data_IF_113895544375
#
_entry.id   IF_113895544375
#
_cell.length_a   1.000
_cell.length_b   1.000
_cell.length_c   1.000
_cell.angle_alpha   90.00
_cell.angle_beta   90.00
_cell.angle_gamma   90.00
#
_symmetry.space_group_name_H-M   'P 1'
#
loop_
_entity.id
_entity.type
_entity.pdbx_description
1 polymer ?
#
# COMPACT_ATOMS: atom_id res chain seq x y z
N UNK A 1 -1.18 -18.07 0.67
CA UNK A 1 -1.89 -17.15 1.57
C UNK A 1 -1.76 -17.55 2.94
N UNK A 2 -1.09 -16.42 3.83
CA UNK A 2 -0.77 -16.93 4.88
C UNK A 2 -1.87 -16.90 6.05
N UNK A 3 -1.91 -17.76 6.97
CA UNK A 3 -2.97 -18.45 7.67
C UNK A 3 -3.19 -17.82 8.93
N UNK A 4 -3.81 -16.57 9.43
CA UNK A 4 -3.73 -16.54 10.82
C UNK A 4 -3.55 -17.28 12.24
N UNK A 5 -4.40 -18.57 11.71
CA UNK A 5 -4.51 -19.27 12.69
C UNK A 5 -3.45 -20.04 13.26
N UNK A 6 -2.14 -20.22 12.59
CA UNK A 6 -1.02 -21.00 12.39
C UNK A 6 -0.06 -20.12 13.09
N UNK A 7 0.38 -18.87 12.69
CA UNK A 7 1.98 -17.83 13.53
C UNK A 7 0.95 -16.36 13.68
N UNK A 8 0.62 -16.56 14.42
CA UNK A 8 0.14 -14.51 14.79
C UNK A 8 1.12 -13.65 14.89
N UNK A 9 2.43 -14.41 15.55
CA UNK A 9 3.55 -13.15 15.40
C UNK A 9 4.14 -12.88 14.42
N UNK A 10 3.77 -13.46 12.91
CA UNK A 10 4.50 -13.05 11.93
C UNK A 10 4.08 -11.28 11.02
N UNK A 11 2.57 -11.16 11.41
CA UNK A 11 2.08 -10.14 10.73
C UNK A 11 1.88 -8.83 12.52
N UNK A 12 2.13 -9.65 13.47
CA UNK A 12 2.02 -8.95 14.99
C UNK A 12 3.07 -8.27 14.65
N UNK A 13 4.60 -9.07 14.33
CA UNK A 13 5.82 -8.36 13.88
C UNK A 13 5.72 -7.15 12.82
N UNK A 14 5.33 -7.67 11.72
CA UNK A 14 5.38 -6.36 10.54
C UNK A 14 4.46 -5.62 10.81
N UNK A 15 3.47 -5.36 11.21
CA UNK A 15 2.46 -4.40 11.63
C UNK A 15 3.79 -3.20 13.09
N UNK A 16 4.16 -4.02 14.11
CA UNK A 16 4.68 -3.82 14.73
C UNK A 16 6.15 -2.45 13.84
N UNK A 17 6.61 -3.29 13.35
CA UNK A 17 8.23 -2.83 12.40
C UNK A 17 7.64 -1.60 11.65
N UNK A 18 6.08 -1.89 10.69
CA UNK A 18 5.88 -0.77 10.00
C UNK A 18 5.73 0.30 10.87
N UNK A 19 5.03 0.70 11.71
CA UNK A 19 4.59 1.39 12.59
C UNK A 19 5.68 2.05 13.29
N UNK A 20 6.93 1.92 13.59
CA UNK A 20 7.98 2.01 14.39
C UNK A 20 8.40 2.67 13.04
N UNK A 21 8.86 2.37 12.13
CA UNK A 21 10.06 2.73 11.17
C UNK A 21 9.36 3.89 10.51
N UNK A 22 7.54 4.01 10.53
CA UNK A 22 6.70 5.21 10.15
C UNK A 22 7.02 6.39 11.10
N UNK A 23 7.20 6.30 12.30
CA UNK A 23 7.53 6.98 13.37
C UNK A 23 8.57 7.42 13.53
N UNK A 24 9.82 6.75 13.24
CA UNK A 24 11.33 7.05 13.22
C UNK A 24 10.96 8.00 11.66
N UNK A 25 10.50 8.01 10.34
CA UNK A 25 10.30 8.85 9.45
C UNK A 25 9.86 9.74 9.44
N UNK A 26 8.28 10.21 10.35
CA UNK A 26 7.95 11.00 10.96
C UNK A 26 8.97 12.15 11.45
N UNK A 27 9.74 11.59 12.48
CA UNK A 27 10.91 12.16 13.51
C UNK A 27 11.93 12.69 12.56
N UNK A 28 12.35 12.28 11.77
CA UNK A 28 13.14 12.76 10.49
C UNK A 28 12.60 13.69 9.74
N UNK A 29 11.56 13.68 9.49
CA UNK A 29 11.19 14.37 8.58
C UNK A 29 10.84 16.53 9.76
N UNK A 30 10.81 15.84 10.83
CA UNK A 30 10.42 16.99 11.64
C UNK A 30 11.77 17.37 12.19
N UNK A 31 12.62 17.03 11.81
CA UNK A 31 14.15 17.42 12.03
C UNK A 31 14.78 17.57 11.27
N UNK A 32 14.21 17.68 9.54
CA UNK A 32 15.01 18.06 8.41
C UNK A 32 15.61 17.96 8.14
N UNK A 33 16.03 15.97 8.70
CA UNK A 33 16.86 15.79 7.56
C UNK A 33 16.59 14.73 6.71
N UNK A 34 15.17 15.00 6.15
CA UNK A 34 14.78 14.20 4.55
C UNK A 34 14.78 15.52 3.88
N UNK A 35 15.21 14.82 2.38
CA UNK A 35 14.90 16.03 1.30
C UNK A 35 12.94 16.13 0.72
N UNK A 36 12.75 17.15 0.74
CA UNK A 36 11.55 17.63 0.04
C UNK A 36 11.42 16.64 -1.11
N UNK A 37 12.20 16.59 -2.00
CA UNK A 37 12.07 15.18 -2.82
C UNK A 37 11.74 13.74 -2.53
N UNK A 38 11.72 13.32 -1.58
CA UNK A 38 11.67 12.36 -0.56
C UNK A 38 10.52 12.42 0.20
N UNK A 39 9.73 13.52 0.36
CA UNK A 39 8.38 13.72 1.09
C UNK A 39 7.35 13.11 -0.04
N UNK A 40 8.25 14.22 -0.78
CA UNK A 40 6.95 13.82 -2.74
C UNK A 40 7.03 12.61 -2.92
N UNK A 41 8.05 12.02 -3.03
CA UNK A 41 8.48 10.65 -3.46
C UNK A 41 7.08 9.89 -2.82
N UNK A 42 7.37 9.79 -1.63
CA UNK A 42 6.74 9.34 -0.27
C UNK A 42 4.82 9.18 -0.42
N UNK A 43 4.87 10.72 -0.58
CA UNK A 43 3.34 11.14 -0.78
C UNK A 43 2.56 9.94 -2.65
N UNK A 44 3.38 10.42 -3.11
CA UNK A 44 3.11 9.85 -4.50
C UNK A 44 2.87 8.30 -4.58
N UNK A 45 3.61 7.60 -3.58
CA UNK A 45 3.81 6.57 -3.57
C UNK A 45 2.63 5.84 -2.62
N UNK A 46 2.17 6.78 -1.72
CA UNK A 46 0.93 6.76 -1.09
C UNK A 46 -0.04 6.77 -1.71
N UNK A 47 -0.46 7.47 -2.83
CA UNK A 47 -1.23 7.59 -3.75
C UNK A 47 -1.56 6.55 -4.46
N UNK A 48 -0.54 6.28 -5.38
CA UNK A 48 -0.78 5.59 -6.21
C UNK A 48 -1.27 4.02 -5.66
N UNK A 49 -0.79 3.72 -4.25
CA UNK A 49 -1.35 2.55 -3.05
C UNK A 49 -2.60 2.63 -2.66
N UNK A 50 -2.98 3.83 -2.72
CA UNK A 50 -4.40 4.40 -2.06
C UNK A 50 -5.46 4.05 -3.35
N UNK A 51 -4.59 4.30 -4.61
CA UNK A 51 -5.55 4.59 -5.79
C UNK A 51 -6.18 3.00 -6.39
N UNK A 52 -5.01 2.09 -6.50
CA UNK A 52 -5.27 0.32 -6.46
C UNK A 52 -6.06 0.11 -5.55
N UNK A 53 -6.11 0.36 -4.46
CA UNK A 53 -7.10 -0.07 -3.02
C UNK A 53 -8.42 0.14 -3.45
N UNK A 54 -8.52 1.71 -3.56
CA UNK A 54 -9.73 2.46 -3.97
C UNK A 54 -11.06 1.91 -5.20
N UNK A 55 -9.70 2.16 -6.35
CA UNK A 55 -10.33 2.48 -7.52
C UNK A 55 -10.64 0.57 -8.20
N UNK A 56 -9.06 0.14 -8.14
CA UNK A 56 -8.85 -1.66 -8.21
C UNK A 56 -9.62 -2.53 -7.68
N UNK A 57 -8.83 -2.79 -6.62
CA UNK A 57 -9.58 -4.15 -5.47
C UNK A 57 -10.79 -3.80 -5.48
N UNK A 58 -11.09 -2.32 -4.42
CA UNK A 58 -12.49 -2.61 -3.88
C UNK A 58 -13.61 -2.36 -5.15
N UNK A 59 -13.53 -1.26 -6.17
CA UNK A 59 -14.08 -0.99 -7.29
C UNK A 59 -14.69 -1.71 -8.74
N UNK A 60 -13.21 -2.42 -8.86
CA UNK A 60 -12.97 -2.91 -10.15
C UNK A 60 -13.17 -4.52 -9.73
N UNK A 61 -12.44 -5.10 -9.23
CA UNK A 61 -11.89 -6.36 -8.61
C UNK A 61 -13.00 -7.14 -7.72
N UNK A 62 -13.38 -6.20 -6.95
CA UNK A 62 -14.19 -6.89 -5.92
C UNK A 62 -16.07 -6.86 -5.68
N UNK A 63 -16.24 -5.49 -6.44
CA UNK A 63 -17.53 -5.29 -6.74
C UNK A 63 -17.91 -4.99 -8.27
N UNK A 64 -16.68 -5.11 -9.21
CA UNK A 64 -17.04 -4.89 -10.43
C UNK A 64 -17.61 -3.46 -11.07
N UNK A 65 -17.31 -2.84 -10.15
CA UNK A 65 -18.98 -1.42 -10.43
C UNK A 65 -18.26 -0.70 -11.54
N UNK A 66 -17.36 -0.59 -12.79
CA UNK A 66 -17.45 -0.36 -14.17
C UNK A 66 -16.46 -1.41 -14.58
N UNK A 67 -16.70 -1.39 -16.08
CA UNK A 67 -15.47 -1.95 -17.17
C UNK A 67 -14.93 -1.40 -17.14
N UNK A 68 -13.40 -2.05 -16.90
CA UNK A 68 -11.98 -1.31 -17.22
C UNK A 68 -11.45 -2.08 -18.19
N UNK A 69 -11.06 -1.66 -19.43
CA UNK A 69 -10.19 -2.18 -20.78
C UNK A 69 -8.86 -3.01 -19.80
N UNK A 70 -8.10 -3.87 -20.76
CA UNK A 70 -6.97 -4.76 -20.30
C UNK A 70 -5.88 -3.50 -19.79
N UNK A 71 -5.10 -3.00 -20.51
CA UNK A 71 -4.38 -1.65 -19.79
C UNK A 71 -4.48 -1.64 -18.30
N UNK A 72 -5.80 -0.33 -18.58
CA UNK A 72 -6.10 0.01 -17.23
C UNK A 72 -6.55 -1.39 -15.64
N UNK A 73 -6.92 -2.59 -16.29
CA UNK A 73 -6.75 -3.44 -14.93
C UNK A 73 -5.25 -4.10 -14.67
N UNK A 74 -4.24 -4.22 -15.63
CA UNK A 74 -2.98 -4.21 -15.77
C UNK A 74 -2.18 -3.18 -14.41
N UNK A 75 -2.43 -1.89 -14.87
CA UNK A 75 -1.90 -0.66 -14.51
C UNK A 75 -1.95 -0.85 -12.58
N UNK A 76 -3.78 -0.99 -12.37
CA UNK A 76 -4.21 -1.15 -11.49
C UNK A 76 -3.93 -2.51 -10.61
N UNK A 77 -3.84 -3.44 -11.25
CA UNK A 77 -3.25 -4.74 -10.83
C UNK A 77 -1.61 -4.49 -9.96
N UNK A 78 -0.69 -3.53 -10.79
CA UNK A 78 0.92 -3.47 -10.82
C UNK A 78 0.94 -2.31 -9.81
N UNK A 79 -0.03 -1.66 -9.49
CA UNK A 79 -0.55 -0.56 -8.28
C UNK A 79 -0.19 -1.11 -7.16
N UNK A 80 -1.65 -2.09 -6.92
CA UNK A 80 -0.96 -3.06 -5.82
C UNK A 80 -0.41 -3.37 -4.96
N UNK A 81 0.82 -4.03 -5.46
CA UNK A 81 2.34 -4.27 -4.99
C UNK A 81 2.52 -3.34 -4.10
N UNK A 82 2.30 -1.98 -4.31
CA UNK A 82 2.68 -1.04 -3.18
C UNK A 82 1.93 -0.72 -2.13
N UNK A 83 0.72 -1.44 -1.98
CA UNK A 83 -0.19 -1.37 -1.04
C UNK A 83 -0.05 -2.38 -0.02
N UNK A 84 0.64 -3.16 0.02
CA UNK A 84 1.34 -4.01 0.79
C UNK A 84 -0.17 -4.87 1.35
N UNK A 85 -1.41 -4.41 0.78
CA UNK A 85 -2.28 -5.19 1.45
C UNK A 85 -3.15 -6.91 0.79
N UNK A 86 -1.69 -7.95 0.81
CA UNK A 86 -2.53 -8.94 -0.13
C UNK A 86 -2.78 -9.10 -1.83
N UNK A 87 -3.03 -10.03 -2.26
CA UNK A 87 -3.68 -10.48 -3.47
C UNK A 87 -4.54 -9.70 -4.00
N UNK A 88 -4.81 -8.97 -4.93
CA UNK A 88 -6.54 -8.59 -5.85
C UNK A 88 -7.32 -10.06 -5.58
N UNK A 89 -6.71 -11.37 -5.14
CA UNK A 89 -7.71 -12.68 -5.05
C UNK A 89 -7.65 -12.95 -3.90
#
# INVERSE_FOLDING_TARGET
MWDPTTSPLVPALNYFLAHSFGIIGIIQICQGRVLISTIAFALILAEIASFSITVGVHRLFAHRAFKATPPLKYFLAICNFFAGQNSIW
#
